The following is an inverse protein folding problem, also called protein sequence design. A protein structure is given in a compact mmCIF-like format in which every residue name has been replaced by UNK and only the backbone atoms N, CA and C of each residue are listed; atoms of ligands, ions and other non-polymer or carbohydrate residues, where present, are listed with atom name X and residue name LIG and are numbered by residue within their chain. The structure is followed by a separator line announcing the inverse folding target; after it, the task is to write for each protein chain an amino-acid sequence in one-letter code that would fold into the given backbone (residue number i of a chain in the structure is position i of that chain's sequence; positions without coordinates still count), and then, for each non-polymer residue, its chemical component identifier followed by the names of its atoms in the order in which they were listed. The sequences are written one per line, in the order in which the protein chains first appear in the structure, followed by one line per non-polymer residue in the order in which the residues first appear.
data_IF_731094374749
#
_entry.id   IF_731094374749
#
_cell.length_a   1.000
_cell.length_b   1.000
_cell.length_c   1.000
_cell.angle_alpha   90.00
_cell.angle_beta   90.00
_cell.angle_gamma   90.00
#
_symmetry.space_group_name_H-M   'P 1'
#
loop_
_entity.id
_entity.type
_entity.pdbx_description
1 polymer ?
#
# COMPACT_ATOMS: atom_id res chain seq x y z
N UNK A 1 -2.84 -22.59 -7.40
CA UNK A 1 -4.57 -21.74 -6.99
C UNK A 1 -3.49 -20.67 -6.86
N UNK A 2 -4.26 -19.29 -6.67
CA UNK A 2 -3.52 -18.11 -6.66
C UNK A 2 -3.91 -18.20 -5.33
N UNK A 3 -2.79 -17.93 -4.29
CA UNK A 3 -3.09 -17.57 -3.16
C UNK A 3 -3.90 -16.00 -2.85
N UNK A 4 -4.35 -15.28 -3.61
CA UNK A 4 -5.30 -13.99 -3.52
C UNK A 4 -6.44 -13.92 -5.05
N UNK A 5 -7.18 -13.93 -4.57
CA UNK A 5 -8.40 -13.55 -5.52
C UNK A 5 -9.32 -12.81 -4.49
N UNK A 6 -10.48 -12.48 -6.09
CA UNK A 6 -11.22 -11.30 -5.87
C UNK A 6 -12.09 -11.63 -6.54
N UNK A 7 -13.57 -11.73 -5.73
CA UNK A 7 -15.10 -12.14 -6.26
C UNK A 7 -15.86 -11.35 -5.78
N UNK A 8 -16.55 -10.04 -6.99
CA UNK A 8 -18.07 -9.45 -6.90
C UNK A 8 -18.85 -10.24 -6.49
N UNK A 9 -19.25 -9.77 -5.20
CA UNK A 9 -21.12 -10.85 -4.50
C UNK A 9 -21.76 -9.56 -4.57
N UNK A 10 -21.92 -8.41 -4.66
CA UNK A 10 -23.35 -7.59 -5.10
C UNK A 10 -22.36 -6.47 -5.59
N UNK A 11 -23.72 -5.72 -6.87
CA UNK A 11 -23.38 -4.56 -7.12
C UNK A 11 -24.63 -3.45 -7.16
N UNK A 12 -24.88 -2.27 -6.61
CA UNK A 12 -25.39 -1.07 -6.85
C UNK A 12 -25.21 -0.22 -7.19
N UNK A 13 -25.37 0.26 -8.64
CA UNK A 13 -24.64 1.27 -9.40
C UNK A 13 -23.41 1.22 -9.39
N UNK A 14 -22.43 2.55 -9.02
CA UNK A 14 -20.82 1.81 -8.62
C UNK A 14 -20.09 1.18 -7.66
N UNK A 15 -21.30 0.99 -6.41
CA UNK A 15 -20.85 0.83 -5.70
C UNK A 15 -20.59 -1.23 -5.62
N UNK A 16 -19.58 -1.67 -4.77
CA UNK A 16 -19.72 -3.28 -5.13
C UNK A 16 -18.97 -3.71 -3.48
N UNK A 17 -19.85 -4.58 -3.49
CA UNK A 17 -19.50 -5.85 -2.53
C UNK A 17 -18.85 -6.80 -2.76
N UNK A 18 -17.54 -6.98 -2.31
CA UNK A 18 -16.47 -7.72 -3.01
C UNK A 18 -15.81 -8.67 -1.57
N UNK A 19 -15.86 -9.99 -2.12
CA UNK A 19 -14.71 -11.24 -0.84
C UNK A 19 -13.16 -11.53 -1.52
N UNK A 20 -12.37 -10.83 -0.72
CA UNK A 20 -10.83 -11.42 -1.01
C UNK A 20 -10.37 -12.26 -0.19
N UNK A 21 -9.93 -13.20 -1.30
CA UNK A 21 -9.68 -14.25 -0.45
C UNK A 21 -7.53 -14.37 -0.12
N UNK A 22 -7.50 -14.37 0.68
CA UNK A 22 -6.14 -14.05 1.48
C UNK A 22 -5.16 -15.71 1.84
N UNK A 23 -4.11 -16.09 2.31
CA UNK A 23 -3.42 -16.95 2.77
C UNK A 23 -3.39 -17.09 3.95
N UNK A 24 -4.41 -16.09 4.65
CA UNK A 24 -4.97 -15.81 6.31
C UNK A 24 -6.46 -16.23 6.33
N UNK A 25 -7.04 -15.88 5.23
CA UNK A 25 -9.20 -16.02 5.33
C UNK A 25 -9.58 -15.50 4.31
N UNK A 26 -10.63 -14.98 4.70
CA UNK A 26 -11.27 -14.27 3.57
C UNK A 26 -11.47 -12.80 4.42
N UNK A 27 -11.46 -11.82 3.57
CA UNK A 27 -12.54 -10.58 3.76
C UNK A 27 -13.68 -10.18 3.23
N UNK A 28 -14.71 -9.60 3.53
CA UNK A 28 -15.33 -8.83 2.78
C UNK A 28 -15.35 -7.22 2.46
N UNK A 29 -15.67 -6.73 1.74
CA UNK A 29 -15.98 -4.97 1.24
C UNK A 29 -17.16 -4.83 1.03
N UNK A 30 -17.55 -3.50 1.90
CA UNK A 30 -16.98 -2.55 2.32
C UNK A 30 -16.49 -2.80 3.98
N UNK A 31 -15.29 -2.43 4.40
CA UNK A 31 -14.97 -2.43 5.62
C UNK A 31 -13.53 -1.32 6.02
N UNK A 32 -13.64 -1.83 7.06
CA UNK A 32 -12.33 -0.53 7.79
C UNK A 32 -11.36 -1.74 8.30
N UNK A 33 -9.95 -1.14 7.72
CA UNK A 33 -9.12 -1.64 8.15
C UNK A 33 -8.37 -0.80 9.20
N UNK A 34 -8.62 -1.52 10.79
CA UNK A 34 -7.72 -0.66 11.64
C UNK A 34 -6.35 -0.64 11.55
N UNK A 35 -5.32 0.47 12.31
CA UNK A 35 -4.03 0.08 12.26
C UNK A 35 -3.49 -0.03 13.40
N UNK A 36 -2.86 -0.95 12.90
CA UNK A 36 -1.55 -1.96 13.61
C UNK A 36 -0.17 -1.09 13.91
N UNK A 37 0.33 -0.17 14.13
CA UNK A 37 1.15 0.52 13.22
C UNK A 37 2.28 -0.09 13.66
N UNK A 38 2.64 -0.81 14.71
CA UNK A 38 3.91 -1.84 15.15
C UNK A 38 3.62 -3.09 15.68
N UNK A 39 2.75 -3.79 14.52
CA UNK A 39 1.98 -4.91 14.68
C UNK A 39 1.58 -4.76 15.90
N UNK A 40 0.50 -3.63 15.95
CA UNK A 40 -0.49 -4.08 17.59
C UNK A 40 -1.50 -2.52 17.65
N UNK A 41 -2.65 -2.83 17.50
CA UNK A 41 -3.71 -1.67 17.34
C UNK A 41 -3.79 -0.68 18.49
N UNK A 42 -3.76 0.29 18.31
CA UNK A 42 -3.27 0.91 20.28
C UNK A 42 -4.31 1.01 20.73
N UNK A 43 -4.44 0.14 21.99
CA UNK A 43 -5.67 0.04 23.01
C UNK A 43 -6.55 -1.40 22.60
N UNK A 44 -6.39 -1.99 21.67
CA UNK A 44 -6.81 -2.88 21.42
C UNK A 44 -6.53 -4.36 21.39
N UNK A 45 -7.12 -5.33 21.81
CA UNK A 45 -5.89 -7.00 21.93
C UNK A 45 -6.78 -7.42 20.33
N UNK A 46 -5.55 -8.48 20.14
CA UNK A 46 -5.86 -9.56 18.96
C UNK A 46 -7.22 -10.33 19.44
N UNK A 47 -7.65 -10.83 20.38
CA UNK A 47 -8.99 -11.08 20.83
C UNK A 47 -9.86 -10.17 20.80
N UNK A 48 -10.01 -9.06 21.22
CA UNK A 48 -10.98 -7.86 21.12
C UNK A 48 -10.97 -7.51 19.76
N UNK A 49 -10.16 -7.56 18.41
CA UNK A 49 -10.07 -6.93 17.10
C UNK A 49 -11.29 -8.91 16.30
N UNK A 50 -11.00 -9.56 16.68
CA UNK A 50 -11.84 -10.97 16.53
C UNK A 50 -13.11 -10.56 16.74
N UNK A 51 -13.70 -9.83 17.96
CA UNK A 51 -14.62 -9.52 18.94
C UNK A 51 -15.71 -8.84 17.96
N UNK A 52 -14.63 -8.14 17.71
CA UNK A 52 -15.39 -6.56 16.69
C UNK A 52 -15.22 -7.18 15.86
N UNK A 53 -15.12 -8.35 15.21
CA UNK A 53 -14.92 -8.70 13.53
C UNK A 53 -14.53 -8.01 12.60
N UNK A 54 -12.92 -7.29 13.26
CA UNK A 54 -12.17 -6.76 12.13
C UNK A 54 -11.48 -8.22 11.39
N UNK A 55 -11.52 -8.09 10.27
CA UNK A 55 -11.50 -9.18 9.17
C UNK A 55 -9.95 -9.02 8.13
N UNK A 56 -9.53 -7.55 8.54
CA UNK A 56 -7.72 -6.82 7.96
C UNK A 56 -7.25 -6.28 8.51
N UNK A 57 -6.25 -6.18 8.98
CA UNK A 57 -5.46 -5.12 9.99
C UNK A 57 -4.67 -4.90 9.08
N UNK A 58 -4.37 -3.17 9.10
CA UNK A 58 -2.95 -2.64 8.63
C UNK A 58 -1.92 -2.50 9.70
N UNK A 59 -0.88 -3.08 8.91
CA UNK A 59 0.80 -2.38 9.64
C UNK A 59 1.66 -1.88 8.93
N UNK A 60 2.62 -1.29 9.40
CA UNK A 60 3.27 0.02 8.91
C UNK A 60 4.38 -0.32 8.47
N UNK A 61 5.22 -0.63 7.43
CA UNK A 61 6.33 -1.44 7.17
C UNK A 61 7.39 -0.09 7.43
N UNK A 62 6.98 1.51 7.23
CA UNK A 62 8.34 1.97 8.28
C UNK A 62 8.72 2.02 9.62
N UNK A 63 7.41 1.65 10.17
CA UNK A 63 7.88 1.41 11.58
C UNK A 63 8.34 0.08 12.07
N UNK A 64 7.82 -1.06 11.29
CA UNK A 64 8.55 -2.45 11.51
C UNK A 64 9.73 -2.35 11.28
N UNK A 65 9.84 -1.88 10.04
CA UNK A 65 11.71 -1.96 10.02
C UNK A 65 12.50 -1.35 10.52
N UNK A 66 12.25 0.04 11.19
CA UNK A 66 13.23 0.56 11.70
C UNK A 66 12.96 0.32 13.40
N UNK A 67 11.71 -0.58 13.60
CA UNK A 67 11.54 -1.29 15.18
C UNK A 67 10.43 -2.00 15.30
N UNK A 68 10.78 -3.42 15.73
CA UNK A 68 12.07 -3.58 15.73
C UNK A 68 13.07 -4.07 14.51
N UNK A 69 12.79 -4.34 13.41
CA UNK A 69 13.23 -4.36 12.30
C UNK A 69 12.80 -5.56 11.57
N UNK A 70 12.53 -5.69 10.58
CA UNK A 70 12.11 -6.83 9.75
C UNK A 70 12.31 -7.95 9.77
N UNK A 71 13.50 -8.39 10.32
CA UNK A 71 14.29 -9.25 10.26
C UNK A 71 13.73 -10.04 11.99
N UNK A 72 13.74 -9.10 12.40
CA UNK A 72 13.29 -10.11 14.12
C UNK A 72 11.71 -10.38 13.86
N UNK A 73 10.95 -9.61 12.37
CA UNK A 73 9.39 -9.76 12.25
C UNK A 73 9.59 -11.25 11.78
N UNK A 74 10.30 -11.28 10.66
CA UNK A 74 10.59 -12.34 9.98
C UNK A 74 11.00 -13.86 10.78
N UNK A 75 11.77 -13.28 12.04
CA UNK A 75 12.38 -14.75 13.18
C UNK A 75 11.32 -15.14 13.60
N UNK A 76 10.42 -14.20 13.98
CA UNK A 76 9.03 -14.18 14.85
C UNK A 76 7.97 -15.17 13.98
N UNK A 77 8.46 -15.24 12.53
CA UNK A 77 7.53 -15.98 11.25
C UNK A 77 6.49 -15.41 10.93
N UNK A 78 6.80 -13.78 10.96
CA UNK A 78 5.84 -12.93 9.82
C UNK A 78 5.24 -12.23 10.73
N UNK A 79 4.90 -10.99 10.17
CA UNK A 79 3.65 -9.83 11.27
C UNK A 79 2.67 -10.54 11.79
N UNK A 80 1.76 -11.71 11.55
CA UNK A 80 1.01 -12.76 11.95
C UNK A 80 1.06 -13.16 13.13
N UNK A 81 2.54 -14.11 13.25
CA UNK A 81 2.57 -14.61 14.74
C UNK A 81 3.10 -13.31 15.73
N UNK A 82 3.48 -12.55 15.03
CA UNK A 82 4.70 -11.26 15.82
C UNK A 82 3.59 -10.69 16.17
N UNK A 83 1.98 -10.61 15.67
CA UNK A 83 1.20 -9.88 16.27
C UNK A 83 -0.02 -10.99 17.09
N UNK A 84 0.53 -11.95 17.22
CA UNK A 84 -0.92 -12.93 17.72
C UNK A 84 -2.27 -12.89 16.73
N UNK A 85 -2.10 -12.41 15.59
CA UNK A 85 -3.55 -12.10 14.72
C UNK A 85 -3.12 -13.24 13.66
N UNK A 86 -4.22 -13.39 13.26
CA UNK A 86 -4.47 -14.98 12.30
C UNK A 86 -5.35 -14.63 10.75
N UNK A 87 -6.09 -13.18 11.20
CA UNK A 87 -7.08 -12.88 10.04
C UNK A 87 -5.89 -12.43 8.81
N UNK A 88 -6.11 -11.75 7.83
CA UNK A 88 -5.69 -10.73 6.55
C UNK A 88 -4.92 -9.57 7.09
N UNK A 89 -3.94 -9.53 6.38
CA UNK A 89 -3.08 -8.33 7.24
C UNK A 89 -2.21 -7.48 5.64
N UNK A 90 -2.71 -6.47 5.70
CA UNK A 90 -2.21 -5.40 4.88
C UNK A 90 -0.58 -4.66 5.44
N UNK A 91 0.46 -4.71 4.29
CA UNK A 91 1.53 -3.99 4.89
C UNK A 91 1.34 -2.40 3.85
N UNK A 92 1.02 -1.18 4.53
CA UNK A 92 1.89 0.54 3.58
C UNK A 92 2.90 0.07 2.98
N UNK A 93 3.00 1.01 2.24
CA UNK A 93 4.46 0.91 1.38
C UNK A 93 5.87 1.90 2.20
N UNK A 94 5.23 2.46 3.64
CA UNK A 94 5.62 3.17 4.61
C UNK A 94 6.27 4.74 3.68
N UNK A 95 5.71 5.06 2.54
CA UNK A 95 6.03 6.22 1.58
C UNK A 95 5.32 7.25 2.18
N UNK A 96 4.42 7.31 2.80
CA UNK A 96 3.39 8.96 3.34
C UNK A 96 4.39 9.05 4.74
N UNK A 97 5.04 8.24 6.13
CA UNK A 97 6.14 8.23 7.01
C UNK A 97 7.02 8.94 6.67
N UNK A 98 7.83 8.23 5.51
CA UNK A 98 8.86 8.91 5.12
C UNK A 98 8.89 10.42 5.01
N UNK A 99 7.43 10.65 3.85
CA UNK A 99 7.16 12.10 3.39
C UNK A 99 6.93 13.00 4.86
N UNK A 100 6.40 12.28 5.89
CA UNK A 100 5.65 13.17 6.92
C UNK A 100 6.60 13.47 7.90
N UNK A 101 6.92 12.26 8.53
CA UNK A 101 8.08 11.80 9.76
C UNK A 101 9.68 12.38 9.43
N UNK A 102 10.37 12.52 8.71
CA UNK A 102 11.60 12.52 7.97
C UNK A 102 11.77 14.08 7.64
N UNK A 103 12.78 15.00 8.91
CA UNK A 103 12.69 16.47 8.48
C UNK A 103 13.85 16.33 7.54
N UNK A 104 14.73 15.39 7.52
CA UNK A 104 15.79 15.20 6.39
C UNK A 104 15.43 14.46 5.22
N UNK A 105 14.87 14.05 4.15
CA UNK A 105 15.09 13.24 3.33
C UNK A 105 15.25 13.99 1.80
N UNK A 106 16.00 12.76 1.29
CA UNK A 106 16.49 12.77 0.00
C UNK A 106 15.80 12.07 -1.33
N UNK A 107 15.35 12.15 -2.10
CA UNK A 107 14.70 11.29 -3.60
C UNK A 107 16.05 11.94 -4.35
N UNK A 108 15.57 10.55 -4.93
CA UNK A 108 16.01 10.66 -6.38
C UNK A 108 15.48 9.41 -7.10
N UNK A 109 15.89 9.53 -8.76
CA UNK A 109 14.78 8.08 -9.03
C UNK A 109 14.89 6.82 -8.41
N UNK A 110 16.26 6.46 -8.24
CA UNK A 110 16.29 4.86 -7.15
C UNK A 110 15.43 4.92 -5.76
N UNK A 111 15.42 6.30 -5.19
CA UNK A 111 14.54 5.71 -3.85
C UNK A 111 14.75 6.92 -3.18
N UNK A 112 14.83 7.08 -2.07
CA UNK A 112 14.65 7.68 -0.83
C UNK A 112 15.65 7.06 0.41
N UNK A 113 16.47 8.02 0.44
CA UNK A 113 17.34 8.20 1.74
C UNK A 113 16.64 9.15 2.86
N UNK A 114 16.14 9.17 4.22
CA UNK A 114 15.99 9.49 5.03
C UNK A 114 16.78 8.97 6.54
N UNK A 115 16.28 10.19 7.56
CA UNK A 115 17.00 10.12 8.67
C UNK A 115 15.65 8.79 9.52
N UNK A 116 16.21 7.80 10.14
CA UNK A 116 15.80 7.29 11.27
C UNK A 116 15.19 8.44 12.35
N UNK A 117 13.82 8.03 12.56
CA UNK A 117 13.21 8.80 13.81
C UNK A 117 13.42 7.86 15.00
N UNK A 118 13.95 6.99 15.30
CA UNK A 118 13.79 5.79 16.80
C UNK A 118 15.95 6.29 16.80
N UNK A 119 16.58 6.36 15.74
CA UNK A 119 18.25 6.29 15.99
C UNK A 119 19.08 7.13 15.85
N UNK A 120 18.56 8.38 14.59
CA UNK A 120 19.21 9.02 13.81
C UNK A 120 19.84 8.61 12.80
N UNK A 121 19.73 7.69 12.72
CA UNK A 121 21.06 6.89 11.40
C UNK A 121 19.95 6.78 10.17
N UNK A 122 21.09 6.66 9.14
CA UNK A 122 20.21 7.45 7.35
C UNK A 122 19.94 5.87 7.22
N UNK A 123 18.94 5.93 6.59
CA UNK A 123 18.69 4.32 6.14
C UNK A 123 17.91 4.54 4.59
N UNK A 124 18.82 4.22 3.44
CA UNK A 124 18.24 4.11 2.06
C UNK A 124 17.22 2.85 1.63
N UNK A 125 16.06 3.27 1.03
CA UNK A 125 15.17 2.36 0.88
C UNK A 125 14.94 2.67 -1.30
N UNK A 126 15.70 1.52 -2.09
CA UNK A 126 14.57 1.68 -3.23
C UNK A 126 13.09 0.89 -3.36
N UNK A 127 12.93 1.15 -4.58
CA UNK A 127 11.57 -0.21 -4.71
C UNK A 127 12.06 -1.61 -4.39
N UNK A 128 13.21 -2.49 -4.63
CA UNK A 128 13.89 -3.68 -4.44
C UNK A 128 13.19 -3.70 -3.07
N UNK A 129 14.08 -2.51 -2.55
CA UNK A 129 14.79 -2.87 -0.74
C UNK A 129 12.89 -3.23 0.02
N UNK A 130 12.29 -1.84 -0.65
CA UNK A 130 11.02 -1.68 0.03
C UNK A 130 10.17 -3.11 -0.45
N UNK A 131 10.25 -3.57 -1.49
CA UNK A 131 9.44 -4.90 -1.55
C UNK A 131 10.15 -6.10 -0.38
N UNK A 132 11.64 -6.02 -0.50
CA UNK A 132 12.37 -6.90 0.25
C UNK A 132 11.91 -6.89 2.18
N UNK A 133 11.15 -5.87 2.53
CA UNK A 133 11.28 -5.22 3.82
C UNK A 133 10.00 -5.91 4.09
N UNK A 134 8.89 -5.24 3.12
CA UNK A 134 7.46 -5.90 3.23
C UNK A 134 7.13 -7.95 2.81
N UNK A 135 8.21 -8.34 1.97
CA UNK A 135 8.23 -9.69 1.89
C UNK A 135 8.57 -10.57 3.43
N UNK A 136 9.51 -9.82 4.11
CA UNK A 136 10.39 -10.06 5.27
C UNK A 136 9.19 -10.46 6.41
N UNK A 137 8.28 -9.33 6.24
CA UNK A 137 7.34 -8.69 7.49
C UNK A 137 6.09 -9.91 6.76
N UNK A 138 5.75 -9.97 5.73
CA UNK A 138 4.81 -11.65 5.47
C UNK A 138 3.31 -10.83 5.64
N UNK A 139 3.01 -9.91 5.01
CA UNK A 139 1.30 -9.52 5.18
C UNK A 139 0.73 -10.09 3.99
N UNK A 140 -0.58 -10.34 3.99
CA UNK A 140 -1.16 -11.08 2.97
C UNK A 140 -0.98 -9.89 1.63
N UNK A 141 -0.88 -8.85 2.09
CA UNK A 141 -0.81 -7.32 0.40
C UNK A 141 0.14 -6.91 0.97
N UNK A 142 0.86 -6.12 0.13
CA UNK A 142 1.83 -4.88 0.04
C UNK A 142 1.65 -3.92 -0.63
N UNK A 143 1.80 -3.26 -0.45
CA UNK A 143 1.59 -1.77 -1.55
C UNK A 143 3.18 -1.03 -1.80
N UNK A 144 3.06 -0.77 -3.10
CA UNK A 144 4.08 -0.23 -3.82
C UNK A 144 4.79 1.17 -2.86
N UNK A 145 6.04 1.15 -3.34
CA UNK A 145 6.77 2.54 -2.66
C UNK A 145 6.20 3.60 -3.43
N UNK A 146 5.30 5.20 -2.98
CA UNK A 146 5.34 5.41 -3.70
C UNK A 146 5.64 6.71 -3.57
N UNK A 147 5.49 8.18 -3.87
CA UNK A 147 5.57 9.72 -3.60
C UNK A 147 4.46 10.12 -3.32
N UNK A 148 3.83 10.21 -1.84
CA UNK A 148 3.04 11.07 -1.97
C UNK A 148 3.16 12.59 -1.63
N UNK A 149 2.61 13.38 -2.58
CA UNK A 149 2.40 14.96 -2.82
C UNK A 149 1.86 14.98 -1.55
N UNK A 150 2.32 16.77 -0.98
CA UNK A 150 1.57 17.18 0.34
C UNK A 150 0.59 18.21 -0.49
N UNK A 151 -0.56 18.61 0.49
CA UNK A 151 -1.18 19.74 0.20
C UNK A 151 -0.70 20.77 1.24
N UNK A 152 -1.13 21.98 0.48
CA UNK A 152 -1.34 22.10 -1.28
C UNK A 152 0.37 22.01 -1.85
N UNK A 153 0.06 21.63 -3.03
CA UNK A 153 1.36 21.42 -3.76
C UNK A 153 1.32 22.05 -5.12
N UNK A 154 2.55 22.41 -5.75
CA UNK A 154 1.96 22.48 -7.04
C UNK A 154 2.31 21.58 -7.90
N UNK A 155 1.62 21.84 -9.57
CA UNK A 155 1.26 20.90 -10.52
C UNK A 155 2.55 19.95 -11.13
N UNK A 156 3.57 20.40 -10.69
CA UNK A 156 4.46 20.36 -11.60
C UNK A 156 5.20 19.14 -10.44
N UNK A 157 5.14 19.42 -9.15
CA UNK A 157 5.53 18.73 -7.72
C UNK A 157 4.56 17.40 -7.91
N UNK A 158 3.08 17.80 -8.57
CA UNK A 158 2.29 16.45 -8.58
C UNK A 158 2.40 15.40 -10.02
N UNK A 159 2.99 16.07 -10.64
CA UNK A 159 3.27 14.87 -12.14
C UNK A 159 4.52 14.56 -11.96
N UNK A 160 5.95 15.05 -10.88
CA UNK A 160 6.89 14.75 -10.46
C UNK A 160 6.61 13.57 -9.45
N UNK A 161 5.85 13.60 -8.78
CA UNK A 161 5.08 12.51 -7.81
C UNK A 161 4.85 11.23 -8.71
N UNK A 162 3.68 11.48 -9.48
CA UNK A 162 2.90 10.90 -10.82
C UNK A 162 4.08 10.00 -11.24
N UNK A 163 5.31 10.64 -11.90
CA UNK A 163 5.94 10.10 -12.94
C UNK A 163 7.67 9.28 -11.92
N UNK A 164 7.74 9.22 -10.92
CA UNK A 164 8.65 8.74 -9.64
C UNK A 164 7.51 7.15 -9.29
N UNK A 165 6.31 7.65 -8.63
CA UNK A 165 5.37 6.31 -8.43
C UNK A 165 5.24 5.33 -9.02
N UNK A 166 5.03 5.83 -10.77
CA UNK A 166 4.83 4.73 -11.40
C UNK A 166 6.13 4.06 -12.02
N UNK A 167 7.16 4.55 -11.85
CA UNK A 167 8.80 4.24 -11.98
C UNK A 167 8.98 3.29 -11.09
N UNK A 168 8.82 3.66 -9.57
CA UNK A 168 9.19 2.87 -8.32
C UNK A 168 7.73 1.03 -8.63
N UNK A 169 6.45 1.91 -9.18
CA UNK A 169 5.68 0.66 -9.64
C UNK A 169 6.14 -0.25 -10.30
N UNK A 170 6.64 0.09 -11.26
CA UNK A 170 7.81 -1.17 -12.56
C UNK A 170 8.72 -1.75 -11.49
N UNK A 171 9.36 -1.23 -10.63
CA UNK A 171 10.37 -2.19 -9.97
C UNK A 171 10.01 -2.48 -8.87
N UNK A 172 9.04 -2.51 -8.04
CA UNK A 172 8.02 -2.98 -7.00
C UNK A 172 7.78 -4.15 -7.52
N UNK A 173 7.36 -3.99 -8.61
CA UNK A 173 6.13 -5.02 -9.42
C UNK A 173 7.21 -6.37 -9.93
N UNK A 174 8.16 -5.58 -10.75
CA UNK A 174 9.60 -6.96 -10.97
C UNK A 174 10.36 -7.65 -9.51
N UNK A 175 10.33 -6.74 -8.51
CA UNK A 175 11.19 -6.97 -7.29
C UNK A 175 10.21 -8.34 -6.46
N UNK A 176 8.60 -8.13 -6.54
CA UNK A 176 7.51 -8.62 -5.72
C UNK A 176 8.04 -10.09 -6.40
N UNK A 177 8.29 -11.09 -5.13
CA UNK A 177 8.36 -12.44 -5.41
C UNK A 177 7.59 -13.35 -4.89
N UNK A 178 7.32 -12.93 -3.17
CA UNK A 178 6.37 -13.88 -2.18
C UNK A 178 5.48 -13.97 -2.85
N UNK A 179 4.83 -15.67 -3.05
CA UNK A 179 3.55 -16.18 -3.56
C UNK A 179 2.72 -16.22 -2.95
N UNK A 180 2.66 -16.27 -1.53
CA UNK A 180 1.99 -16.07 -0.99
C UNK A 180 1.26 -14.68 -0.15
N UNK A 181 1.69 -13.59 -1.25
CA UNK A 181 1.36 -12.14 -0.84
C UNK A 181 1.50 -11.72 -2.29
N UNK A 182 0.24 -10.63 -2.34
CA UNK A 182 -0.27 -9.81 -3.25
C UNK A 182 0.39 -8.41 -3.43
N UNK A 183 0.90 -7.92 -4.49
CA UNK A 183 1.04 -6.21 -4.39
C UNK A 183 0.10 -5.56 -5.41
N UNK A 184 -0.24 -4.28 -4.42
CA UNK A 184 -1.22 -3.50 -5.01
C UNK A 184 -0.13 -2.16 -5.29
N UNK A 185 -0.56 -1.78 -6.89
CA UNK A 185 -0.70 -0.35 -7.05
C UNK A 185 -1.37 0.84 -6.14
N UNK A 186 -0.27 1.85 -6.32
CA UNK A 186 -0.99 3.56 -5.62
C UNK A 186 -0.87 4.35 -6.69
N UNK A 187 -2.32 4.16 -6.89
CA UNK A 187 -2.85 5.28 -7.70
C UNK A 187 -2.61 7.09 -7.19
N UNK A 188 -1.60 8.21 -7.65
CA UNK A 188 -1.10 9.23 -7.00
C UNK A 188 -1.78 10.46 -7.93
N UNK A 189 -1.94 11.46 -7.99
CA UNK A 189 -1.87 12.37 -8.72
C UNK A 189 -2.52 13.86 -7.90
N UNK A 190 -2.58 14.10 -6.34
CA UNK A 190 -3.24 14.83 -5.10
C UNK A 190 -4.26 15.08 -5.72
N UNK A 191 -5.14 16.43 -5.55
CA UNK A 191 -6.46 16.96 -6.33
C UNK A 191 -6.51 17.12 -7.90
N UNK A 192 -5.83 16.72 -8.56
CA UNK A 192 -5.55 17.00 -10.10
C UNK A 192 -6.46 15.30 -10.68
N UNK A 193 -7.26 15.42 -10.90
CA UNK A 193 -8.18 14.14 -11.41
C UNK A 193 -7.28 14.07 -12.44
N UNK A 194 -6.81 14.51 -13.37
CA UNK A 194 -6.25 14.38 -15.21
C UNK A 194 -4.54 13.61 -14.57
N UNK A 195 -3.92 14.20 -13.75
CA UNK A 195 -3.10 13.08 -13.02
C UNK A 195 -3.19 11.71 -12.67
N UNK A 196 -4.25 11.77 -11.57
CA UNK A 196 -4.51 10.69 -11.33
C UNK A 196 -5.30 9.17 -12.61
N UNK A 197 -6.15 10.38 -13.25
CA UNK A 197 -6.08 8.97 -14.34
C UNK A 197 -5.18 8.62 -15.67
N UNK A 198 -3.99 9.55 -15.64
CA UNK A 198 -2.94 9.43 -16.29
C UNK A 198 -1.48 8.67 -15.15
N UNK A 199 -2.29 8.42 -14.12
CA UNK A 199 -1.42 7.46 -13.20
C UNK A 199 -1.95 5.77 -12.89
N UNK A 200 -3.19 5.85 -12.84
CA UNK A 200 -4.10 4.77 -13.54
C UNK A 200 -3.78 4.60 -15.07
N UNK A 201 -3.69 4.86 -16.03
CA UNK A 201 -3.59 4.71 -17.42
C UNK A 201 -1.55 4.03 -17.16
N UNK A 202 -0.93 4.31 -16.77
CA UNK A 202 0.65 3.72 -16.45
C UNK A 202 0.87 3.01 -15.55
N UNK A 203 0.42 2.79 -14.24
CA UNK A 203 -0.19 1.17 -13.64
C UNK A 203 -0.72 0.23 -14.51
N UNK A 204 -1.47 0.89 -14.94
CA UNK A 204 -1.96 -0.76 -16.44
C UNK A 204 -1.28 -0.90 -16.71
N UNK A 205 -0.35 0.07 -17.82
CA UNK A 205 0.88 -0.29 -18.88
C UNK A 205 1.92 -1.18 -18.00
N UNK A 206 2.18 -1.14 -17.03
CA UNK A 206 3.15 -1.50 -16.14
C UNK A 206 2.83 -3.20 -15.92
N UNK A 207 1.22 -3.03 -15.94
CA UNK A 207 0.67 -4.39 -15.32
C UNK A 207 0.80 -5.31 -16.62
N UNK A 208 0.49 -4.80 -18.21
CA UNK A 208 0.31 -5.08 -19.36
C UNK A 208 1.61 -5.88 -19.64
N UNK A 209 3.10 -4.74 -19.44
CA UNK A 209 3.99 -5.38 -19.91
C UNK A 209 4.35 -6.09 -18.64
N UNK A 210 4.26 -6.19 -17.51
CA UNK A 210 4.44 -7.53 -16.66
C UNK A 210 4.32 -8.84 -17.28
N UNK A 211 3.16 -8.44 -17.54
CA UNK A 211 2.29 -9.86 -18.08
C UNK A 211 2.82 -10.51 -19.59
N UNK A 212 3.04 -9.62 -20.42
CA UNK A 212 4.17 -9.77 -21.94
C UNK A 212 5.36 -10.90 -20.97
N UNK A 213 5.82 -10.36 -20.32
CA UNK A 213 7.05 -10.40 -20.21
C UNK A 213 6.89 -12.17 -18.88
N UNK A 214 5.61 -12.40 -18.71
CA UNK A 214 5.38 -14.03 -17.91
C UNK A 214 5.55 -13.66 -16.39
N UNK A 215 5.75 -11.84 -16.09
CA UNK A 215 5.45 -11.71 -14.49
C UNK A 215 4.19 -11.87 -14.35
N UNK A 216 3.53 -10.73 -12.96
CA UNK A 216 2.47 -10.41 -12.02
C UNK A 216 1.64 -9.14 -12.55
N UNK A 217 0.40 -9.54 -12.21
CA UNK A 217 0.27 -7.70 -12.06
C UNK A 217 -0.04 -7.73 -10.78
N UNK A 218 -0.58 -6.22 -10.66
CA UNK A 218 -1.25 -6.05 -8.98
C UNK A 218 -2.27 -6.84 -8.66
N UNK A 219 -2.73 -7.20 -7.46
CA UNK A 219 -3.86 -7.63 -6.79
C UNK A 219 -5.06 -6.25 -6.69
N UNK A 220 -4.49 -5.53 -6.71
CA UNK A 220 -5.73 -4.49 -6.46
C UNK A 220 -5.13 -2.99 -6.19
N UNK A 221 -5.63 -2.06 -6.25
CA UNK A 221 -5.26 -0.31 -6.26
C UNK A 221 -5.39 0.07 -4.79
N UNK A 222 -4.53 1.05 -4.39
CA UNK A 222 -4.69 2.00 -3.57
C UNK A 222 -5.22 3.51 -4.02
N UNK A 223 -5.87 3.91 -3.18
CA UNK A 223 -5.82 5.08 -4.19
C UNK A 223 -5.55 5.96 -2.74
N UNK A 224 -4.21 6.68 -3.30
CA UNK A 224 -3.47 6.96 -2.54
C UNK A 224 -3.52 9.09 -2.62
N UNK A 225 -2.82 9.51 -1.85
CA UNK A 225 -2.90 10.87 -1.44
C UNK A 225 -4.15 11.95 -0.94
N UNK A 226 -4.55 11.19 -0.21
CA UNK A 226 -6.02 11.86 0.19
C UNK A 226 -6.15 12.26 1.75
N UNK A 227 -6.61 12.87 2.02
CA UNK A 227 -6.43 13.43 3.65
C UNK A 227 -5.26 13.65 3.79
N UNK A 228 -4.79 14.55 3.09
CA UNK A 228 -3.24 15.30 3.56
C UNK A 228 -3.47 17.02 3.55
N UNK A 229 -4.82 17.26 4.34
CA UNK A 229 -5.01 18.57 4.29
C UNK A 229 -6.72 19.22 3.40
N UNK A 230 -6.59 18.40 2.55
CA UNK A 230 -8.01 18.76 1.36
C UNK A 230 -8.95 19.24 2.16
N UNK A 231 -9.92 19.97 1.97
CA UNK A 231 -11.44 20.01 2.04
C UNK A 231 -11.73 18.45 1.07
N UNK A 232 -13.24 18.07 1.99
CA UNK A 232 -13.96 16.69 2.29
C UNK A 232 -14.73 16.98 0.91
N UNK A 233 -14.97 17.89 0.12
CA UNK A 233 -16.41 18.18 -0.89
C UNK A 233 -14.91 17.60 -2.25
N UNK A 234 -14.34 18.62 -2.40
CA UNK A 234 -12.93 18.02 -3.83
C UNK A 234 -12.25 17.11 -3.37
N UNK A 235 -11.97 15.74 -2.23
CA UNK A 235 -11.53 14.85 -1.93
C UNK A 235 -12.74 13.82 -2.95
N UNK A 236 -14.03 13.94 -1.86
CA UNK A 236 -15.11 12.81 -2.36
C UNK A 236 -15.03 12.96 -4.03
N UNK A 237 -15.43 14.41 -4.69
CA UNK A 237 -15.90 14.26 -5.77
C UNK A 237 -14.53 13.76 -6.80
N UNK A 238 -13.43 14.10 -6.61
CA UNK A 238 -11.93 13.57 -7.00
C UNK A 238 -12.52 12.31 -6.99
N UNK A 239 -12.46 11.59 -5.82
CA UNK A 239 -12.20 10.08 -5.79
C UNK A 239 -13.38 9.19 -6.23
N UNK A 240 -14.60 9.59 -6.55
CA UNK A 240 -15.97 9.05 -7.02
C UNK A 240 -15.28 8.90 -8.32
N UNK A 241 -14.63 10.08 -9.06
CA UNK A 241 -14.08 10.05 -10.44
C UNK A 241 -13.07 8.88 -10.91
N UNK A 242 -11.86 9.23 -10.04
CA UNK A 242 -10.72 7.82 -9.95
C UNK A 242 -11.09 6.50 -9.44
N UNK A 243 -12.32 6.46 -8.73
CA UNK A 243 -12.87 5.07 -8.36
C UNK A 243 -13.55 4.28 -9.82
N UNK A 244 -14.12 5.07 -10.80
CA UNK A 244 -14.95 4.48 -11.57
C UNK A 244 -13.81 4.41 -12.73
N UNK A 245 -12.71 4.76 -12.90
CA UNK A 245 -11.43 4.49 -13.76
C UNK A 245 -10.62 3.17 -13.28
N UNK A 246 -11.17 2.94 -12.05
CA UNK A 246 -10.22 1.69 -11.65
C UNK A 246 -10.87 0.38 -12.48
N UNK A 247 -10.05 -1.08 -12.74
CA UNK A 247 -10.67 -2.09 -12.99
C UNK A 247 -11.39 -2.76 -12.02
N UNK A 248 -12.63 -3.25 -12.43
CA UNK A 248 -14.20 -3.67 -11.72
C UNK A 248 -13.83 -5.01 -11.06
N UNK A 249 -12.76 -5.80 -11.71
CA UNK A 249 -12.28 -7.11 -11.11
C UNK A 249 -11.53 -6.72 -10.07
N UNK A 250 -11.45 -6.07 -9.54
CA UNK A 250 -10.08 -5.92 -7.98
C UNK A 250 -9.98 -4.52 -7.49
#
# INVERSE_FOLDING_TARGET
MALFDCTCDAKSGNARALTFTTAHGDFHTPMFMPVGTSATVKGITPPQLRELKSQVVLANTYHLSQRPGEDVVAQAGGVHKFMNYDGPMLTDSGGFQIFSLADTRKLDDDGVTFRSIYDGSYVRWTPEENMRIQEALGADIAMQLDQCPPYPATREFVERAVDLSAMWARRCLAAHKRPDQTLFGIVQGGMNLDLRLESIRRLREIEDESLAAGGRRFGGFGIGGYSVGEDHETMFETLGQVARALPDDR
#
